data_IF_506900824779
#
_entry.id   IF_506900824779
#
_cell.length_a   1.000
_cell.length_b   1.000
_cell.length_c   1.000
_cell.angle_alpha   90.00
_cell.angle_beta   90.00
_cell.angle_gamma   90.00
#
_symmetry.space_group_name_H-M   'P 1'
#
loop_
_entity.id
_entity.type
_entity.pdbx_description
1 polymer ?
#
# COMPACT_ATOMS: atom_id res chain seq x y z
N UNK A 1 -2.51 2.52 -19.40
CA UNK A 1 -0.88 2.47 -19.44
C UNK A 1 -0.38 2.21 -17.67
N UNK A 2 0.83 1.59 -17.41
CA UNK A 2 1.44 1.21 -16.33
C UNK A 2 2.16 1.91 -16.10
N UNK A 3 2.59 2.61 -14.33
CA UNK A 3 3.28 3.35 -14.53
C UNK A 3 4.21 2.80 -12.66
N UNK A 4 5.27 2.55 -13.18
CA UNK A 4 5.94 2.03 -11.87
C UNK A 4 7.39 3.17 -11.51
N UNK A 5 8.22 3.01 -10.23
CA UNK A 5 9.31 3.52 -9.92
C UNK A 5 9.24 4.81 -9.79
N UNK A 6 10.10 5.65 -10.24
CA UNK A 6 10.51 7.01 -10.64
C UNK A 6 9.76 7.74 -11.40
N UNK A 7 8.57 7.17 -12.20
CA UNK A 7 7.65 7.39 -12.71
C UNK A 7 6.18 7.42 -12.40
N UNK A 8 6.17 6.53 -11.51
CA UNK A 8 5.03 6.85 -10.69
C UNK A 8 5.50 7.65 -9.41
N UNK A 9 6.52 7.64 -8.56
CA UNK A 9 6.76 8.78 -7.62
C UNK A 9 6.71 10.11 -8.50
N UNK A 10 6.96 10.54 -9.79
CA UNK A 10 6.87 11.87 -10.21
C UNK A 10 5.01 12.17 -10.60
N UNK A 11 4.49 11.14 -11.28
CA UNK A 11 3.17 11.29 -10.98
C UNK A 11 2.39 11.42 -9.62
N UNK A 12 2.94 10.73 -8.57
CA UNK A 12 2.19 10.70 -7.27
C UNK A 12 2.53 11.93 -6.70
N UNK A 13 3.29 12.63 -7.23
CA UNK A 13 3.81 14.23 -6.23
C UNK A 13 3.37 15.36 -7.33
N UNK A 14 2.59 15.24 -8.99
CA UNK A 14 1.90 15.85 -9.47
C UNK A 14 0.88 15.27 -10.16
N UNK A 15 0.04 14.91 -9.92
CA UNK A 15 -1.12 13.63 -10.57
C UNK A 15 -2.21 14.69 -11.96
N UNK A 16 -1.90 14.21 -13.12
CA UNK A 16 -2.79 14.53 -13.66
C UNK A 16 -4.26 14.09 -14.03
N UNK A 17 -5.54 15.29 -13.79
CA UNK A 17 -6.83 15.17 -13.74
C UNK A 17 -7.46 14.66 -14.99
N UNK A 18 -6.51 14.28 -16.11
CA UNK A 18 -6.48 14.07 -17.53
C UNK A 18 -6.74 12.26 -17.36
N UNK A 19 -6.48 11.91 -16.73
CA UNK A 19 -6.23 10.53 -16.38
C UNK A 19 -8.06 10.23 -15.46
N UNK A 20 -8.68 9.21 -16.37
CA UNK A 20 -10.32 9.25 -15.94
C UNK A 20 -10.37 7.72 -14.61
N UNK A 21 -9.20 7.11 -14.61
CA UNK A 21 -8.85 6.18 -13.35
C UNK A 21 -7.52 6.18 -13.17
N UNK A 22 -7.32 5.67 -12.15
CA UNK A 22 -6.15 5.42 -11.50
C UNK A 22 -6.23 4.58 -10.66
N UNK A 23 -5.26 2.96 -10.81
CA UNK A 23 -5.60 1.71 -10.21
C UNK A 23 -4.19 1.71 -9.67
N UNK A 24 -4.59 1.53 -8.09
CA UNK A 24 -3.42 1.06 -6.95
C UNK A 24 -3.43 -0.11 -6.66
N UNK A 25 -2.32 -0.96 -7.17
CA UNK A 25 -2.78 -2.33 -6.54
C UNK A 25 -1.35 -3.13 -6.22
N UNK A 26 -1.36 -3.64 -4.86
CA UNK A 26 0.23 -4.25 -4.82
C UNK A 26 -0.14 -5.06 -3.28
N UNK A 27 0.78 -5.93 -2.71
CA UNK A 27 1.05 -7.23 -1.54
C UNK A 27 0.91 -6.05 -0.35
N UNK A 28 1.23 -4.72 -0.12
CA UNK A 28 2.07 -3.97 1.04
C UNK A 28 0.48 -2.96 0.75
N UNK A 29 -0.26 -3.04 1.98
CA UNK A 29 -1.47 -2.57 1.99
C UNK A 29 -1.60 -0.61 2.55
N UNK A 30 -0.49 -0.56 3.31
CA UNK A 30 -0.14 0.60 3.73
C UNK A 30 0.98 1.25 2.88
N UNK A 31 1.02 0.76 1.90
CA UNK A 31 2.22 1.61 0.76
C UNK A 31 1.10 2.08 -0.45
N UNK A 32 0.26 1.16 -0.44
CA UNK A 32 -1.13 1.14 -1.40
C UNK A 32 -1.46 2.21 -0.87
N UNK A 33 -1.83 2.58 0.63
CA UNK A 33 -2.60 3.34 1.04
C UNK A 33 -2.17 4.64 1.16
N UNK A 34 -0.68 5.10 1.19
CA UNK A 34 0.08 6.83 1.47
C UNK A 34 0.24 6.69 -0.33
N UNK A 35 0.22 6.00 -1.16
CA UNK A 35 0.36 6.20 -2.53
C UNK A 35 -0.71 6.63 -2.66
N UNK A 36 -2.08 5.88 -2.37
CA UNK A 36 -3.60 6.75 -2.68
C UNK A 36 -3.96 7.91 -2.23
N UNK A 37 -3.50 8.09 -0.69
CA UNK A 37 -3.95 9.09 -0.12
C UNK A 37 -2.78 10.41 -0.83
N UNK A 38 -1.22 10.15 -1.20
CA UNK A 38 -0.96 11.20 -1.73
C UNK A 38 -1.37 11.70 -3.12
N UNK A 39 -1.87 11.03 -4.03
CA UNK A 39 -2.60 10.88 -5.22
C UNK A 39 -4.17 11.35 -5.53
N UNK A 40 -4.40 11.05 -4.37
CA UNK A 40 -5.81 11.90 -3.71
C UNK A 40 -5.67 13.65 -3.32
N UNK A 41 -4.99 14.00 -2.49
CA UNK A 41 -4.29 14.75 -1.86
C UNK A 41 -3.80 15.98 -3.13
N UNK A 42 -2.90 15.41 -4.30
CA UNK A 42 -2.16 15.62 -5.82
C UNK A 42 -3.33 16.18 -6.32
N UNK A 43 -4.67 15.10 -6.60
CA UNK A 43 -5.96 15.59 -7.48
C UNK A 43 -7.00 16.80 -6.94
N UNK A 44 -7.42 16.71 -6.06
CA UNK A 44 -8.16 17.08 -5.07
C UNK A 44 -8.18 18.21 -4.12
N UNK A 45 -6.45 17.88 -3.49
CA UNK A 45 -5.79 19.24 -2.41
C UNK A 45 -6.37 18.39 -1.25
N UNK A 46 -6.02 19.26 0.17
CA UNK A 46 -6.14 18.61 1.33
C UNK A 46 -7.45 18.79 1.92
N UNK A 47 -8.19 19.90 1.22
CA UNK A 47 -9.82 20.16 1.86
C UNK A 47 -10.80 19.10 0.65
N UNK A 48 -10.34 18.42 0.35
CA UNK A 48 -11.31 17.88 -0.78
C UNK A 48 -12.44 16.31 -0.45
N UNK A 49 -12.04 16.20 1.25
CA UNK A 49 -13.10 15.57 1.88
C UNK A 49 -14.20 16.51 2.27
N UNK A 50 -13.76 17.89 3.02
CA UNK A 50 -14.79 18.99 3.57
C UNK A 50 -15.35 19.66 2.57
N UNK A 51 -14.82 20.29 1.08
CA UNK A 51 -15.24 20.63 0.65
C UNK A 51 -16.66 19.40 -0.63
N UNK A 52 -16.63 17.83 0.41
CA UNK A 52 -17.88 17.17 -0.49
C UNK A 52 -17.19 17.20 -2.34
N UNK A 53 -15.64 16.91 -2.58
CA UNK A 53 -14.81 16.92 -4.03
C UNK A 53 -14.51 15.29 -3.69
N UNK A 54 -14.24 14.84 -2.65
CA UNK A 54 -13.58 13.02 -2.36
C UNK A 54 -15.34 12.48 -1.92
N UNK A 55 -15.50 11.56 -3.02
CA UNK A 55 -16.76 10.31 -2.61
C UNK A 55 -16.07 9.14 -2.54
N UNK A 56 -16.82 8.50 -1.88
CA UNK A 56 -16.12 7.42 -1.60
C UNK A 56 -17.74 6.15 -1.75
N UNK A 57 -17.20 5.16 -2.63
CA UNK A 57 -17.76 4.23 -2.52
C UNK A 57 -17.14 2.95 -2.43
N UNK A 58 -18.11 1.69 -1.28
CA UNK A 58 -17.66 0.31 -1.22
C UNK A 58 -17.33 -0.12 -2.60
N UNK A 59 -16.73 -0.93 -2.75
CA UNK A 59 -16.71 -2.58 -3.90
C UNK A 59 -17.62 -3.02 -3.90
N UNK A 60 -18.24 -3.44 -2.95
CA UNK A 60 -19.68 -4.32 -3.10
C UNK A 60 -20.58 -3.53 -3.46
N UNK A 61 -20.82 -2.23 -3.58
CA UNK A 61 -22.00 -1.47 -3.91
C UNK A 61 -21.86 -1.04 -5.18
N UNK A 62 -20.52 -0.66 -5.83
CA UNK A 62 -20.36 -1.09 -7.36
C UNK A 62 -20.41 -2.36 -7.93
N UNK A 63 -20.11 -3.65 -7.07
CA UNK A 63 -20.31 -4.93 -7.79
C UNK A 63 -22.29 -5.19 -7.99
N UNK A 64 -22.60 -5.02 -7.05
CA UNK A 64 -24.09 -4.72 -7.11
C UNK A 64 -24.61 -3.67 -8.05
N UNK A 65 -24.28 -2.51 -7.99
CA UNK A 65 -25.16 -1.53 -9.28
C UNK A 65 -23.95 -1.01 -9.59
N UNK A 66 -23.26 -1.73 -11.10
CA UNK A 66 -22.10 -0.80 -11.36
C UNK A 66 -22.29 0.44 -12.05
N UNK A 67 -24.16 0.95 -12.05
CA UNK A 67 -23.91 2.12 -12.82
C UNK A 67 -23.56 3.32 -11.75
N UNK A 68 -23.24 3.06 -10.40
CA UNK A 68 -23.19 4.03 -9.44
C UNK A 68 -21.47 4.72 -9.47
N UNK A 69 -20.98 4.14 -10.74
CA UNK A 69 -19.45 4.75 -10.56
C UNK A 69 -19.56 5.42 -11.68
N UNK A 70 -20.37 5.08 -13.00
CA UNK A 70 -20.22 6.59 -14.02
C UNK A 70 -21.19 7.65 -13.05
N UNK A 71 -21.79 7.64 -12.30
CA UNK A 71 -22.98 8.48 -11.92
C UNK A 71 -22.21 8.95 -11.14
N UNK A 72 -21.49 9.07 -10.12
CA UNK A 72 -20.98 9.37 -9.03
C UNK A 72 -19.54 10.02 -9.88
N UNK A 73 -19.08 9.48 -11.22
CA UNK A 73 -18.16 10.27 -11.97
C UNK A 73 -18.35 11.61 -12.44
N UNK A 74 -19.42 11.68 -12.90
CA UNK A 74 -20.64 12.52 -13.37
C UNK A 74 -21.42 13.43 -12.76
N UNK A 75 -21.14 13.28 -11.38
CA UNK A 75 -21.75 14.03 -10.40
C UNK A 75 -20.82 15.31 -10.31
N UNK A 76 -22.10 16.49 -10.31
CA UNK A 76 -21.18 17.74 -10.67
C UNK A 76 -21.18 18.34 -8.63
N UNK A 77 -19.90 18.58 -8.81
CA UNK A 77 -19.73 19.21 -7.23
C UNK A 77 -20.30 20.48 -7.02
N UNK A 78 -20.64 20.68 -5.29
CA UNK A 78 -21.32 22.22 -5.19
C UNK A 78 -19.68 23.30 -5.27
N UNK A 79 -18.75 22.43 -4.95
CA UNK A 79 -17.27 23.12 -4.70
C UNK A 79 -16.82 23.30 -6.14
N UNK A 80 -15.97 24.59 -6.30
CA UNK A 80 -15.09 24.10 -7.81
C UNK A 80 -13.80 23.56 -7.49
N UNK A 81 -13.16 22.81 -8.18
CA UNK A 81 -11.90 22.00 -8.65
C UNK A 81 -12.58 21.06 -8.33
N UNK A 82 -11.54 19.58 -9.07
CA UNK A 82 -11.18 18.33 -9.42
C UNK A 82 -11.88 17.41 -8.12
N UNK A 83 -13.07 17.20 -8.75
CA UNK A 83 -13.24 15.43 -7.82
C UNK A 83 -12.50 14.15 -8.03
N UNK A 84 -13.00 13.20 -7.17
CA UNK A 84 -12.08 11.90 -6.68
C UNK A 84 -13.63 11.45 -6.36
N UNK A 85 -13.29 10.06 -6.78
CA UNK A 85 -14.23 9.28 -6.52
C UNK A 85 -13.11 7.74 -6.06
N UNK A 86 -13.37 7.53 -4.51
CA UNK A 86 -12.36 6.52 -4.18
C UNK A 86 -12.95 5.13 -3.83
N UNK A 87 -12.57 4.26 -4.24
CA UNK A 87 -12.62 2.79 -4.04
C UNK A 87 -11.84 1.72 -3.49
N UNK A 88 -12.39 1.25 -2.42
CA UNK A 88 -10.58 0.72 -1.76
C UNK A 88 -11.21 -0.96 -2.09
N UNK A 89 -10.29 -2.06 -1.74
CA UNK A 89 -10.56 -3.47 -2.61
C UNK A 89 -10.95 -3.47 -3.44
N UNK A 90 -10.97 -2.87 -4.67
CA UNK A 90 -11.43 -3.46 -5.61
C UNK A 90 -10.67 -4.70 -6.23
N UNK A 91 -12.03 -5.49 -6.93
CA UNK A 91 -11.12 -6.70 -7.34
C UNK A 91 -11.78 -6.72 -9.05
N UNK A 92 -11.46 -7.91 -9.55
CA UNK A 92 -11.95 -8.36 -11.04
C UNK A 92 -13.71 -8.20 -11.16
N UNK A 93 -14.40 -8.01 -10.22
CA UNK A 93 -15.91 -7.94 -10.42
C UNK A 93 -16.37 -6.30 -10.53
N UNK A 94 -15.33 -5.35 -10.79
CA UNK A 94 -15.40 -4.48 -10.72
C UNK A 94 -14.78 -4.25 -12.06
N UNK A 95 -14.29 -4.64 -12.82
CA UNK A 95 -13.82 -4.38 -14.16
C UNK A 95 -15.09 -3.84 -15.03
N UNK A 96 -16.36 -4.95 -15.30
CA UNK A 96 -17.15 -4.15 -15.70
C UNK A 96 -17.96 -2.70 -15.33
N UNK A 97 -17.73 -2.65 -14.30
CA UNK A 97 -18.63 -1.08 -14.46
C UNK A 97 -17.48 0.19 -14.43
N UNK A 98 -16.16 -0.21 -14.73
CA UNK A 98 -14.86 0.32 -14.62
C UNK A 98 -15.00 1.10 -16.11
N UNK A 99 -15.15 -0.48 -17.01
CA UNK A 99 -15.25 0.19 -18.49
C UNK A 99 -16.46 1.05 -18.89
N UNK A 100 -17.32 0.68 -18.50
CA UNK A 100 -18.72 1.43 -18.60
C UNK A 100 -18.09 3.12 -18.24
N UNK A 101 -17.89 3.46 -17.09
CA UNK A 101 -17.54 4.59 -16.60
C UNK A 101 -16.33 5.15 -17.22
N UNK A 102 -15.34 4.28 -18.00
CA UNK A 102 -13.88 4.84 -18.74
C UNK A 102 -14.88 5.36 -20.40
N UNK A 103 -15.62 4.80 -20.66
CA UNK A 103 -16.27 4.91 -22.05
C UNK A 103 -17.14 6.07 -21.74
N UNK A 104 -17.62 6.39 -20.60
CA UNK A 104 -18.77 8.06 -20.16
C UNK A 104 -18.11 8.81 -20.08
N UNK A 105 -16.39 8.82 -19.70
CA UNK A 105 -16.01 10.03 -18.82
C UNK A 105 -15.80 11.27 -19.71
N UNK A 106 -15.61 12.41 -19.56
CA UNK A 106 -14.97 13.20 -20.08
C UNK A 106 -14.38 14.10 -19.31
N UNK A 107 -13.63 14.80 -20.00
CA UNK A 107 -12.48 15.77 -19.10
C UNK A 107 -13.69 17.29 -18.05
N UNK A 108 -13.17 17.24 -17.24
CA UNK A 108 -13.89 17.50 -15.91
C UNK A 108 -14.68 16.68 -14.87
N UNK A 109 -15.25 15.77 -15.40
CA UNK A 109 -15.64 14.09 -14.01
C UNK A 109 -14.31 14.54 -13.44
N UNK A 110 -15.44 13.56 -12.16
CA UNK A 110 -14.28 12.93 -11.32
C UNK A 110 -12.93 12.10 -11.83
N UNK A 111 -12.15 11.78 -11.17
CA UNK A 111 -11.08 10.35 -11.38
C UNK A 111 -11.50 9.65 -10.68
N UNK A 112 -11.49 8.70 -10.72
CA UNK A 112 -11.35 7.33 -10.50
C UNK A 112 -10.45 6.96 -9.48
N UNK A 113 -10.61 6.41 -8.36
CA UNK A 113 -8.55 6.21 -7.55
C UNK A 113 -9.61 4.80 -6.76
N UNK A 114 -9.06 3.68 -7.46
CA UNK A 114 -8.65 2.54 -6.93
C UNK A 114 -8.12 1.92 -6.34
N UNK A 115 -8.11 1.04 -5.31
CA UNK A 115 -7.10 0.43 -4.65
C UNK A 115 -7.53 -0.94 -4.71
N UNK A 116 -6.59 -2.39 -4.57
CA UNK A 116 -6.50 -3.51 -4.76
C UNK A 116 -5.30 -3.54 -4.09
N UNK A 117 -5.75 -5.27 -3.70
CA UNK A 117 -4.57 -6.63 -3.73
C UNK A 117 -3.86 -6.68 -4.65
N UNK A 118 -2.61 -7.48 -4.45
CA UNK A 118 -1.94 -7.82 -5.33
C UNK A 118 -2.64 -8.55 -6.49
N UNK A 119 -2.80 -7.93 -8.01
CA UNK A 119 -3.22 -8.24 -9.11
C UNK A 119 -1.93 -9.50 -10.28
N UNK A 120 -2.54 -10.13 -10.15
CA UNK A 120 -1.53 -10.75 -11.81
C UNK A 120 -1.76 -10.23 -12.77
N UNK A 121 -0.72 -10.70 -13.74
CA UNK A 121 -1.56 -9.94 -14.99
C UNK A 121 -2.50 -10.90 -15.71
N UNK A 122 -3.40 -11.49 -15.21
CA UNK A 122 -4.30 -12.36 -15.77
C UNK A 122 -5.82 -11.20 -15.75
N UNK A 123 -5.64 -10.65 -14.26
CA UNK A 123 -6.40 -10.04 -13.46
C UNK A 123 -7.27 -9.07 -15.06
N UNK A 124 -8.44 -9.00 -14.59
CA UNK A 124 -9.43 -8.48 -15.51
C UNK A 124 -9.33 -7.21 -15.28
N UNK A 125 -9.41 -6.60 -14.07
CA UNK A 125 -8.97 -4.88 -13.81
C UNK A 125 -8.69 -4.58 -14.21
N UNK A 126 -7.02 -5.09 -13.99
CA UNK A 126 -5.70 -5.16 -14.29
C UNK A 126 -5.67 -4.70 -15.91
N UNK A 127 -6.02 -5.29 -16.76
CA UNK A 127 -5.78 -5.76 -18.19
C UNK A 127 -6.84 -4.56 -18.34
N UNK A 128 -8.10 -4.18 -18.02
CA UNK A 128 -8.86 -3.14 -18.68
C UNK A 128 -8.06 -1.85 -18.23
N UNK A 129 -7.06 -1.79 -16.82
CA UNK A 129 -6.40 -0.55 -16.86
C UNK A 129 -5.05 0.20 -17.82
N UNK A 130 -4.38 -1.25 -17.60
CA UNK A 130 -3.11 -1.30 -18.40
C UNK A 130 -3.73 -0.95 -19.97
N UNK A 131 -4.50 -1.44 -20.32
CA UNK A 131 -4.77 -1.95 -21.73
C UNK A 131 -5.88 -0.26 -22.25
N UNK A 132 -6.35 0.63 -21.32
CA UNK A 132 -6.70 1.56 -21.21
C UNK A 132 -5.94 3.05 -21.51
N UNK A 133 -5.99 3.51 -23.14
CA UNK A 133 -4.66 4.63 -23.51
C UNK A 133 -4.76 5.76 -22.14
N UNK A 134 -5.74 6.14 -21.42
CA UNK A 134 -5.97 7.81 -20.39
C UNK A 134 -5.91 6.49 -19.01
N UNK A 135 -5.86 5.83 -18.76
CA UNK A 135 -6.33 5.08 -17.31
C UNK A 135 -4.83 4.94 -17.04
N UNK A 136 -4.37 4.71 -15.55
CA UNK A 136 -3.03 4.57 -14.63
C UNK A 136 -3.02 3.40 -13.97
N UNK A 137 -2.25 2.31 -14.30
CA UNK A 137 -2.02 1.35 -13.62
C UNK A 137 -1.19 1.62 -12.42
N UNK A 138 -0.63 1.58 -11.42
CA UNK A 138 -0.08 2.27 -10.49
C UNK A 138 0.37 0.73 -9.38
N UNK A 139 1.11 -0.07 -9.62
CA UNK A 139 1.67 -1.43 -9.37
C UNK A 139 2.74 -0.66 -8.14
N UNK A 140 2.46 -1.22 -7.10
CA UNK A 140 2.93 -1.29 -5.52
C UNK A 140 3.56 -2.55 -5.43
N UNK A 141 4.89 -2.88 -5.70
CA UNK A 141 5.76 -4.21 -5.71
C UNK A 141 6.34 -3.95 -4.00
N UNK A 142 6.56 -5.44 -3.62
CA UNK A 142 6.88 -5.36 -2.07
C UNK A 142 8.30 -5.43 -2.66
N UNK A 143 9.03 -4.86 -1.77
CA UNK A 143 10.79 -4.37 -1.65
C UNK A 143 11.20 -5.50 -1.86
N UNK A 144 12.28 -5.94 -2.61
CA UNK A 144 12.74 -7.32 -2.54
C UNK A 144 13.83 -7.13 -1.26
N UNK A 145 13.67 -8.13 -0.76
CA UNK A 145 14.45 -7.80 0.79
C UNK A 145 15.85 -7.97 0.19
N UNK A 146 16.39 -7.25 0.02
CA UNK A 146 17.88 -7.56 -0.45
C UNK A 146 18.54 -5.87 0.83
N UNK A 147 19.77 -6.56 1.13
CA UNK A 147 20.38 -6.04 2.39
C UNK A 147 20.43 -4.31 1.49
N UNK A 148 20.93 -4.14 0.57
CA UNK A 148 20.49 -2.29 0.08
C UNK A 148 19.33 -1.90 0.74
N UNK A 149 18.03 -2.30 0.30
CA UNK A 149 16.44 -1.69 0.55
C UNK A 149 16.32 -1.86 2.20
N UNK A 150 16.40 -2.95 2.76
CA UNK A 150 16.92 -3.11 4.41
C UNK A 150 17.46 -1.98 5.09
N UNK A 151 18.65 -1.53 4.88
CA UNK A 151 19.59 -0.58 5.34
C UNK A 151 18.96 1.12 4.65
N UNK A 152 18.42 1.13 3.61
CA UNK A 152 17.16 2.22 3.05
C UNK A 152 16.36 2.56 4.45
N UNK A 153 15.64 1.59 4.54
CA UNK A 153 14.39 1.32 5.20
C UNK A 153 15.00 1.83 7.05
N UNK A 154 15.81 0.89 7.28
CA UNK A 154 16.59 1.43 8.61
C UNK A 154 16.87 2.98 9.26
N UNK A 155 17.50 3.57 7.84
CA UNK A 155 18.19 4.71 7.41
C UNK A 155 16.69 5.72 7.97
N UNK A 156 15.89 5.67 6.78
CA UNK A 156 14.42 6.68 6.91
C UNK A 156 13.78 6.55 7.52
N UNK A 157 14.14 5.46 8.97
CA UNK A 157 13.29 5.21 10.67
C UNK A 157 14.36 6.00 11.16
N UNK A 158 15.53 6.49 10.44
CA UNK A 158 16.71 7.48 11.37
C UNK A 158 17.07 6.25 12.73
N UNK A 159 17.91 5.37 12.24
CA UNK A 159 18.43 4.32 12.29
C UNK A 159 19.75 4.36 11.24
N UNK A 160 20.71 5.04 11.47
CA UNK A 160 21.60 5.28 11.02
C UNK A 160 23.00 4.44 11.51
N UNK A 161 23.14 4.12 12.77
CA UNK A 161 24.01 3.74 13.57
C UNK A 161 23.74 2.51 14.34
N UNK A 162 24.80 1.51 13.89
CA UNK A 162 24.51 -0.24 14.03
C UNK A 162 25.90 -0.36 14.34
N UNK A 163 26.69 -1.00 15.49
CA UNK A 163 27.54 -2.40 15.78
C UNK A 163 27.94 -2.91 14.35
N UNK A 164 28.91 -3.93 13.94
CA UNK A 164 28.90 -4.88 12.80
C UNK A 164 27.79 -6.47 12.89
N UNK A 165 27.70 -6.49 14.10
CA UNK A 165 26.70 -7.94 14.65
C UNK A 165 25.22 -7.42 14.26
N UNK A 166 25.24 -5.93 15.04
CA UNK A 166 23.88 -5.52 15.55
C UNK A 166 23.25 -5.30 13.78
N UNK A 167 23.87 -4.90 12.82
CA UNK A 167 23.20 -4.79 11.31
C UNK A 167 23.58 -5.94 10.59
N UNK A 168 24.30 -6.91 11.13
CA UNK A 168 24.18 -8.24 10.06
C UNK A 168 22.85 -8.82 10.58
N UNK A 169 22.64 -8.96 12.09
CA UNK A 169 21.53 -9.48 12.61
C UNK A 169 20.03 -9.13 12.54
N UNK A 170 20.31 -7.47 12.34
CA UNK A 170 18.90 -6.59 11.46
C UNK A 170 18.47 -7.02 10.07
N UNK A 171 19.93 -7.22 9.56
CA UNK A 171 19.80 -7.62 8.25
C UNK A 171 19.48 -9.32 7.78
N UNK A 172 19.48 -9.50 8.36
CA UNK A 172 19.13 -11.39 8.47
C UNK A 172 17.33 -11.59 9.23
N UNK A 173 17.57 -10.80 10.58
CA UNK A 173 15.69 -10.96 10.58
C UNK A 173 15.29 -10.17 9.44
N UNK A 174 15.11 -9.01 8.91
CA UNK A 174 14.68 -8.33 7.72
C UNK A 174 14.33 -8.83 6.52
N UNK A 175 15.29 -10.04 6.46
CA UNK A 175 15.09 -10.84 5.18
C UNK A 175 14.27 -12.34 5.59
N UNK A 176 13.85 -12.68 6.76
CA UNK A 176 12.81 -13.65 7.34
C UNK A 176 11.70 -12.84 7.30
N UNK A 177 11.52 -11.53 7.62
CA UNK A 177 9.86 -11.20 7.86
C UNK A 177 9.18 -10.89 6.64
N UNK A 178 7.77 -10.81 6.80
CA UNK A 178 7.10 -10.21 5.81
C UNK A 178 7.33 -8.66 5.64
N UNK A 179 6.89 -7.72 4.86
CA UNK A 179 7.33 -6.25 4.32
C UNK A 179 6.36 -5.63 5.47
N UNK A 180 5.09 -6.21 6.23
CA UNK A 180 4.60 -5.34 6.86
C UNK A 180 5.19 -5.73 8.46
N UNK A 181 5.57 -6.64 8.73
CA UNK A 181 6.48 -7.50 9.88
C UNK A 181 7.73 -6.37 10.09
N UNK A 182 8.35 -6.27 8.96
CA UNK A 182 9.46 -6.06 8.99
C UNK A 182 9.35 -4.12 9.35
N UNK A 183 8.29 -3.79 9.10
CA UNK A 183 8.20 -2.14 9.54
C UNK A 183 7.49 -2.02 10.44
N UNK A 184 7.11 -2.82 11.13
CA UNK A 184 6.61 -3.06 13.01
C UNK A 184 7.88 -3.23 13.49
N UNK A 185 9.04 -4.01 13.47
CA UNK A 185 9.82 -4.23 13.27
C UNK A 185 11.18 -3.42 13.86
N UNK A 186 10.73 -2.65 12.48
CA UNK A 186 12.20 -1.18 12.32
C UNK A 186 11.36 0.12 13.20
N UNK A 187 9.94 0.10 13.15
CA UNK A 187 9.59 1.13 14.13
C UNK A 187 9.36 1.08 15.45
N UNK A 188 9.40 -0.27 16.15
CA UNK A 188 9.62 -0.87 17.24
C UNK A 188 10.93 -0.63 17.67
N UNK A 189 12.50 -0.72 16.62
CA UNK A 189 13.33 -0.58 17.05
C UNK A 189 14.11 0.99 17.43
N UNK A 190 13.10 1.86 16.07
CA UNK A 190 13.47 3.15 16.21
C UNK A 190 13.07 4.09 17.48
N UNK A 191 11.92 3.34 18.07
CA UNK A 191 11.44 4.16 19.11
C UNK A 191 12.29 3.14 20.53
N UNK A 192 12.43 1.83 20.40
CA UNK A 192 13.44 1.17 21.63
C UNK A 192 14.85 2.52 21.80
N UNK A 193 15.60 2.75 20.74
CA UNK A 193 16.43 3.69 20.61
C UNK A 193 15.95 5.14 20.35
N UNK A 194 15.19 5.60 20.48
CA UNK A 194 14.84 7.05 21.10
C UNK A 194 15.47 7.69 21.83
N UNK A 195 16.39 8.76 21.40
CA UNK A 195 17.20 9.56 22.36
C UNK A 195 18.56 9.04 22.66
N UNK A 196 18.80 7.73 22.28
CA UNK A 196 19.92 7.01 22.32
C UNK A 196 20.42 7.05 21.16
N UNK A 197 22.60 7.76 21.58
CA UNK A 197 23.29 8.19 20.81
C UNK A 197 24.01 6.98 20.64
N UNK A 198 24.19 5.22 21.29
CA UNK A 198 24.86 4.72 20.99
C UNK A 198 24.16 3.74 19.89
N UNK A 199 25.25 3.21 19.34
CA UNK A 199 24.57 2.51 18.00
C UNK A 199 24.05 0.93 18.35
N UNK A 200 22.92 0.63 17.36
CA UNK A 200 22.31 -0.64 17.50
C UNK A 200 23.10 -1.57 17.67
N UNK A 201 22.71 -2.41 19.17
CA UNK A 201 23.61 -3.82 19.16
C UNK A 201 22.92 -5.08 18.82
N UNK A 202 23.32 -6.51 18.82
CA UNK A 202 22.87 -7.60 18.67
C UNK A 202 21.90 -7.37 19.75
N UNK A 203 21.64 -6.94 20.89
CA UNK A 203 20.91 -7.35 21.61
C UNK A 203 19.34 -6.00 21.89
N UNK A 204 19.92 -4.82 21.30
CA UNK A 204 18.44 -4.24 20.80
C UNK A 204 17.88 -4.93 19.79
N UNK A 205 19.03 -5.49 18.67
CA UNK A 205 17.66 -5.95 17.58
C UNK A 205 16.84 -7.38 18.47
N UNK A 206 17.49 -8.22 19.11
CA UNK A 206 16.97 -9.38 19.71
C UNK A 206 15.60 -8.92 20.36
N UNK A 207 15.99 -7.64 21.98
CA UNK A 207 14.60 -7.07 22.47
C UNK A 207 13.75 -6.73 21.12
N UNK A 208 14.04 -6.09 20.22
CA UNK A 208 12.86 -5.56 19.34
C UNK A 208 12.28 -6.47 18.20
N UNK A 209 12.97 -7.85 17.93
CA UNK A 209 12.51 -8.76 17.13
C UNK A 209 10.73 -9.55 17.59
N UNK A 210 10.13 -9.44 16.36
CA UNK A 210 8.82 -10.11 16.75
C UNK A 210 8.70 -11.61 17.13
N UNK A 211 7.52 -11.06 18.30
CA UNK A 211 7.64 -12.55 19.13
C UNK A 211 7.43 -13.35 17.93
N UNK A 212 7.81 -14.45 17.76
CA UNK A 212 7.43 -15.70 17.06
C UNK A 212 6.37 -15.97 17.61
N UNK A 213 4.70 -15.75 16.78
CA UNK A 213 3.59 -16.42 17.06
C UNK A 213 4.08 -17.66 17.09
N UNK A 214 3.85 -18.51 18.34
CA UNK A 214 3.77 -19.87 18.68
C UNK A 214 5.17 -21.00 18.15
N UNK A 215 6.29 -20.54 17.88
CA UNK A 215 7.08 -21.80 17.76
C UNK A 215 7.38 -21.73 19.48
N UNK A 216 7.20 -21.25 20.68
CA UNK A 216 7.40 -21.82 22.15
C UNK A 216 5.88 -22.87 22.35
N UNK A 217 5.18 -22.48 21.81
CA UNK A 217 3.67 -23.27 22.28
C UNK A 217 3.78 -24.63 21.62
N UNK A 218 4.13 -24.18 19.97
CA UNK A 218 4.12 -25.42 19.47
C UNK A 218 5.25 -26.26 19.72
N UNK A 219 6.30 -25.75 20.14
CA UNK A 219 7.43 -26.55 20.61
C UNK A 219 6.88 -27.28 22.10
N UNK A 220 6.00 -26.35 22.82
CA UNK A 220 5.55 -26.88 23.77
C UNK A 220 4.34 -28.19 23.82
N UNK A 221 3.56 -27.94 22.72
CA UNK A 221 2.51 -28.77 22.36
C UNK A 221 3.49 -30.13 21.98
N UNK A 222 4.38 -30.14 20.93
CA UNK A 222 4.67 -31.07 20.63
C UNK A 222 5.73 -31.69 21.76
N UNK A 223 6.11 -31.42 22.98
CA UNK A 223 6.47 -31.68 23.92
C UNK A 223 5.45 -32.79 24.85
N UNK A 224 4.33 -31.79 24.88
CA UNK A 224 3.07 -32.38 25.63
C UNK A 224 2.85 -33.66 24.81
N UNK A 225 2.54 -33.43 23.67
CA UNK A 225 2.01 -34.89 22.78
C UNK A 225 3.44 -35.65 22.62
N UNK A 226 4.40 -35.65 22.57
CA UNK A 226 5.61 -36.81 23.04
C UNK A 226 5.82 -37.37 24.38
N UNK A 227 4.95 -36.61 25.08
CA UNK A 227 4.76 -37.10 26.90
C UNK A 227 6.08 -36.66 27.12
N UNK A 228 7.06 -35.67 26.90
CA UNK A 228 8.30 -35.20 27.50
C UNK A 228 7.72 -33.98 28.45
N UNK A 229 6.75 -34.14 29.68
CA UNK A 229 6.00 -32.93 30.58
C UNK A 229 7.31 -32.77 31.30
N UNK A 230 8.02 -33.29 31.35
CA UNK A 230 9.13 -33.18 32.36
C UNK A 230 10.28 -32.68 31.60
N UNK A 231 10.83 -31.91 30.77
CA UNK A 231 11.38 -30.92 29.81
C UNK A 231 11.23 -29.83 29.34
#
# INVERSE_FOLDING_TARGET
MKLAGRELARFAARPDPGHPAILIHGPDPMRVADLRAAIIRGLAGENAEAEMRLERLAAGDVKADPAILADAMKATGFFAGQRVVRIDEATDALAPALAAALDAWAPGDAVAVLTAGNLTPRSALRKLVEGHPKAIAAPVYADAATPEALRAALREAGLAAFTPEGERDALTLGRSLEPGEFRQFVERLALYKHGDAEPVTPADVAACAPLAPDAEVDALIAKVAEGRAGE
#
